data_IF_338176021785
#
_entry.id   IF_338176021785
#
_cell.length_a   1.000
_cell.length_b   1.000
_cell.length_c   1.000
_cell.angle_alpha   90.00
_cell.angle_beta   90.00
_cell.angle_gamma   90.00
#
_symmetry.space_group_name_H-M   'P 1'
#
loop_
_entity.id
_entity.type
_entity.pdbx_description
1 polymer ?
#
# COMPACT_ATOMS: atom_id res chain seq x y z
N UNK A 1 0.36 -13.29 -14.15
CA UNK A 1 0.77 -14.40 -12.11
C UNK A 1 -0.98 -14.39 -12.02
N UNK A 2 -1.57 -15.39 -12.50
CA UNK A 2 -2.99 -15.34 -12.24
C UNK A 2 -3.67 -16.48 -11.04
N UNK A 3 -3.56 -15.72 -10.02
CA UNK A 3 -4.23 -16.58 -9.00
C UNK A 3 -4.63 -15.50 -7.94
N UNK A 4 -5.69 -14.43 -8.19
CA UNK A 4 -6.20 -13.90 -7.33
C UNK A 4 -7.89 -15.00 -7.30
N UNK A 5 -7.82 -15.74 -5.82
CA UNK A 5 -9.19 -16.66 -6.41
C UNK A 5 -10.64 -15.37 -6.13
N UNK A 6 -11.38 -15.19 -6.63
CA UNK A 6 -12.42 -14.66 -6.42
C UNK A 6 -13.46 -15.32 -5.47
N UNK A 7 -13.90 -15.11 -4.19
CA UNK A 7 -15.18 -15.20 -3.80
C UNK A 7 -16.17 -13.74 -3.35
N UNK A 8 -17.35 -13.36 -3.86
CA UNK A 8 -18.07 -12.62 -3.21
C UNK A 8 -18.07 -11.54 -4.72
N UNK A 9 -18.82 -11.86 -5.88
CA UNK A 9 -19.99 -11.18 -6.55
C UNK A 9 -19.65 -9.31 -6.55
N UNK A 10 -18.91 -9.01 -6.90
CA UNK A 10 -19.48 -7.51 -7.90
C UNK A 10 -18.33 -7.47 -8.93
N UNK A 11 -19.07 -7.62 -10.16
CA UNK A 11 -18.52 -7.15 -11.68
C UNK A 11 -18.76 -5.74 -11.56
N UNK A 12 -17.61 -4.50 -11.43
CA UNK A 12 -17.99 -2.90 -12.12
C UNK A 12 -17.52 -3.39 -13.41
N UNK A 13 -18.86 -2.67 -14.47
CA UNK A 13 -17.86 -3.13 -15.79
C UNK A 13 -17.36 -1.68 -16.08
N UNK A 14 -15.86 -1.30 -16.37
CA UNK A 14 -15.73 -0.32 -17.20
C UNK A 14 -14.34 0.20 -16.73
N UNK A 15 -13.25 -1.08 -16.30
CA UNK A 15 -12.10 -0.91 -16.34
C UNK A 15 -10.85 -1.37 -17.33
N UNK A 16 -10.66 -0.43 -17.90
CA UNK A 16 -9.38 -1.15 -18.82
C UNK A 16 -8.20 -2.53 -18.28
N UNK A 17 -8.51 -3.72 -18.05
CA UNK A 17 -7.72 -4.85 -17.38
C UNK A 17 -6.48 -4.30 -17.91
N UNK A 18 -6.01 -4.10 -19.03
CA UNK A 18 -4.46 -4.00 -19.04
C UNK A 18 -3.67 -2.91 -19.54
N UNK A 19 -3.74 -2.10 -19.14
CA UNK A 19 -2.71 -0.83 -18.56
C UNK A 19 -3.07 -0.09 -17.14
N UNK A 20 -4.07 -0.82 -16.33
CA UNK A 20 -4.39 -0.28 -15.50
C UNK A 20 -4.45 -1.16 -14.30
N UNK A 21 -3.62 -2.32 -14.51
CA UNK A 21 -4.62 -3.97 -13.75
C UNK A 21 -3.24 -3.05 -12.17
N UNK A 22 -1.93 -2.60 -12.63
CA UNK A 22 -1.05 -2.46 -11.30
C UNK A 22 -1.62 -1.60 -10.53
N UNK A 23 -2.08 -0.42 -11.20
CA UNK A 23 -2.52 0.82 -9.93
C UNK A 23 -4.21 0.26 -9.34
N UNK A 24 -5.07 -0.84 -9.82
CA UNK A 24 -6.00 -0.95 -9.41
C UNK A 24 -5.41 -1.69 -8.21
N UNK A 25 -4.95 -3.24 -8.31
CA UNK A 25 -4.25 -3.60 -6.75
C UNK A 25 -3.48 -3.20 -6.27
N UNK A 26 -2.84 -2.13 -6.69
CA UNK A 26 -2.30 -1.25 -5.62
C UNK A 26 -3.11 -0.87 -4.73
N UNK A 27 -4.27 0.18 -5.09
CA UNK A 27 -5.18 0.84 -4.72
C UNK A 27 -5.74 -0.35 -3.77
N UNK A 28 -6.01 -1.17 -4.40
CA UNK A 28 -7.38 -2.41 -3.72
C UNK A 28 -6.42 -2.87 -2.27
N UNK A 29 -5.07 -3.37 -2.42
CA UNK A 29 -4.43 -3.43 -1.28
C UNK A 29 -3.99 -2.44 -0.03
N UNK A 30 -3.89 -1.19 -0.61
CA UNK A 30 -3.73 -0.15 0.34
C UNK A 30 -5.23 -0.59 1.23
N UNK A 31 -6.57 -0.25 0.43
CA UNK A 31 -7.87 -0.15 1.16
C UNK A 31 -7.99 -1.26 2.10
N UNK A 32 -7.72 -2.60 1.60
CA UNK A 32 -7.54 -3.97 2.64
C UNK A 32 -6.87 -3.97 3.80
N UNK A 33 -5.74 -3.51 3.15
CA UNK A 33 -4.26 -3.73 4.31
C UNK A 33 -4.27 -2.31 5.87
N UNK A 34 -4.48 -1.55 5.07
CA UNK A 34 -4.92 -0.11 5.58
C UNK A 34 -5.95 0.23 6.47
N UNK A 35 -7.57 -0.07 5.92
CA UNK A 35 -8.47 0.26 6.34
C UNK A 35 -9.40 -0.82 6.51
N UNK A 36 -8.94 -2.29 6.64
CA UNK A 36 -9.64 -3.87 6.65
C UNK A 36 -11.19 -3.80 5.88
N UNK A 37 -11.60 -2.77 4.81
CA UNK A 37 -12.32 -2.56 4.31
C UNK A 37 -12.41 -2.58 2.87
N UNK A 38 -12.84 -2.95 1.67
CA UNK A 38 -12.94 -2.33 0.39
C UNK A 38 -13.27 -0.88 0.02
N UNK A 39 -12.54 0.10 -0.53
CA UNK A 39 -13.04 1.04 -1.11
C UNK A 39 -14.28 0.82 -2.03
N UNK A 40 -15.67 1.74 -1.93
CA UNK A 40 -16.20 2.27 -2.91
C UNK A 40 -15.75 1.92 -4.17
N UNK A 41 -16.67 2.40 -5.13
CA UNK A 41 -15.87 2.41 -6.38
C UNK A 41 -15.39 3.75 -6.33
N UNK A 42 -16.12 5.08 -6.43
CA UNK A 42 -15.94 5.98 -6.40
C UNK A 42 -14.54 6.84 -5.68
N UNK A 43 -14.62 5.88 -4.49
CA UNK A 43 -13.28 5.98 -3.65
C UNK A 43 -12.18 5.52 -4.26
N UNK A 44 -11.93 4.03 -4.85
CA UNK A 44 -11.12 3.68 -6.17
C UNK A 44 -11.13 4.31 -6.74
N UNK A 45 -12.20 4.91 -7.46
CA UNK A 45 -11.39 5.78 -8.74
C UNK A 45 -10.86 6.80 -8.35
N UNK A 46 -11.11 7.91 -7.61
CA UNK A 46 -10.45 8.75 -7.24
C UNK A 46 -9.29 8.55 -7.12
N UNK A 47 -8.58 7.45 -6.19
CA UNK A 47 -7.20 7.73 -6.12
C UNK A 47 -6.68 6.69 -7.40
N UNK A 48 -7.14 5.82 -7.41
CA UNK A 48 -6.97 5.69 -9.39
C UNK A 48 -5.90 6.26 -9.91
N UNK A 49 -6.90 7.37 -10.55
CA UNK A 49 -7.12 8.67 -11.50
C UNK A 49 -5.93 9.35 -11.18
N UNK A 50 -6.06 9.87 -9.61
CA UNK A 50 -5.08 10.47 -8.81
C UNK A 50 -3.55 9.79 -8.89
N UNK A 51 -3.35 8.07 -9.06
CA UNK A 51 -1.72 8.32 -9.11
C UNK A 51 -1.26 7.83 -10.55
N UNK A 52 -2.31 8.06 -11.34
CA UNK A 52 -2.20 8.18 -13.25
C UNK A 52 -1.76 9.16 -13.19
N UNK A 53 -2.91 9.97 -12.91
CA UNK A 53 -3.00 11.48 -13.21
C UNK A 53 -0.92 12.23 -12.57
N UNK A 54 -0.78 11.25 -11.55
CA UNK A 54 0.53 12.39 -10.98
C UNK A 54 0.17 13.20 -10.06
N UNK A 55 -1.37 13.40 -9.76
CA UNK A 55 -1.88 14.16 -8.89
C UNK A 55 -1.12 13.54 -7.32
N UNK A 56 -1.18 12.11 -7.07
CA UNK A 56 -0.70 11.37 -6.09
C UNK A 56 0.82 10.69 -6.52
N UNK A 57 1.51 10.58 -5.59
CA UNK A 57 2.52 9.51 -5.53
C UNK A 57 2.14 8.08 -4.29
N UNK A 58 3.10 7.52 -4.59
CA UNK A 58 2.54 5.62 -4.11
C UNK A 58 3.02 6.41 -2.77
N UNK A 59 3.95 7.20 -2.21
CA UNK A 59 4.59 7.21 -1.25
C UNK A 59 3.30 8.22 -0.53
N UNK A 60 3.05 9.10 -1.08
CA UNK A 60 2.61 10.38 -0.41
C UNK A 60 0.88 9.66 0.07
N UNK A 61 0.07 8.98 -0.65
CA UNK A 61 -0.70 7.86 -0.62
C UNK A 61 -0.68 7.06 0.04
N UNK A 62 0.06 6.47 0.37
CA UNK A 62 0.55 5.17 1.67
C UNK A 62 0.80 6.25 2.95
N UNK A 63 1.46 7.07 2.98
CA UNK A 63 1.34 8.17 4.37
C UNK A 63 0.10 8.71 4.66
N UNK A 64 -0.68 9.02 3.45
CA UNK A 64 -1.90 9.96 4.02
C UNK A 64 -3.22 8.45 4.54
N UNK A 65 -2.87 7.31 4.03
CA UNK A 65 -3.65 6.17 5.05
C UNK A 65 -3.35 5.56 6.08
N UNK A 66 -1.77 5.70 6.34
CA UNK A 66 -1.40 5.13 7.33
C UNK A 66 -1.10 6.21 8.44
N UNK A 67 -1.59 7.53 8.30
CA UNK A 67 -1.67 8.68 8.95
C UNK A 67 -3.12 8.95 9.18
N UNK A 68 -4.07 8.27 8.60
CA UNK A 68 -5.40 8.60 9.03
C UNK A 68 -5.78 7.66 10.16
N UNK A 69 -7.18 8.28 10.22
CA UNK A 69 -8.19 8.34 11.57
C UNK A 69 -8.44 6.80 11.35
N UNK A 70 -8.91 6.13 10.29
CA UNK A 70 -9.26 4.93 10.48
C UNK A 70 -7.80 3.41 10.65
N UNK A 71 -6.83 3.83 10.00
CA UNK A 71 -6.00 3.12 9.80
C UNK A 71 -5.29 3.48 11.62
N UNK A 72 -4.87 4.95 12.55
CA UNK A 72 -4.67 4.97 13.67
C UNK A 72 -5.50 4.24 14.61
N UNK A 73 -6.79 4.40 14.58
CA UNK A 73 -7.82 3.65 15.57
C UNK A 73 -7.61 1.95 14.86
N UNK A 74 -7.62 1.08 14.19
CA UNK A 74 -7.51 0.12 14.49
C UNK A 74 -5.77 -0.82 14.62
N UNK A 75 -4.97 0.44 14.18
CA UNK A 75 -3.35 -0.48 14.45
C UNK A 75 -2.91 0.15 15.24
N UNK A 76 -2.45 0.11 16.60
CA UNK A 76 -2.03 0.70 17.85
C UNK A 76 -0.23 -0.37 17.86
N UNK A 77 -0.40 -1.34 17.14
CA UNK A 77 1.25 -2.21 17.41
C UNK A 77 2.36 -2.08 15.99
N UNK A 78 3.03 -1.58 16.68
CA UNK A 78 4.72 -1.52 15.71
C UNK A 78 4.44 -2.77 14.98
N UNK A 79 4.48 -4.44 15.36
CA UNK A 79 4.51 -5.62 14.99
C UNK A 79 3.36 -5.32 13.23
N UNK A 80 2.62 -5.13 14.01
CA UNK A 80 1.29 -4.96 12.74
C UNK A 80 1.41 -3.87 11.90
N UNK A 81 1.95 -2.30 12.39
CA UNK A 81 2.57 -1.80 11.21
C UNK A 81 3.55 -2.13 10.06
N UNK A 82 4.42 -2.74 11.04
CA UNK A 82 5.42 -2.78 9.53
C UNK A 82 5.14 -3.85 8.55
N UNK A 83 4.20 -5.29 9.03
CA UNK A 83 3.22 -6.12 8.53
C UNK A 83 2.47 -5.81 7.43
N UNK A 84 2.05 -4.69 7.86
CA UNK A 84 0.54 -3.83 6.66
C UNK A 84 1.90 -3.35 5.40
N UNK A 85 3.23 -2.63 6.12
CA UNK A 85 4.06 -1.59 5.45
C UNK A 85 4.90 -3.10 4.49
N UNK A 86 4.96 -4.31 4.84
CA UNK A 86 5.34 -5.04 3.97
C UNK A 86 4.21 -5.63 2.87
N UNK A 87 3.03 -5.90 3.13
CA UNK A 87 1.81 -6.22 2.37
C UNK A 87 2.05 -4.95 1.30
N UNK A 88 1.70 -3.58 1.89
CA UNK A 88 1.68 -2.53 0.77
C UNK A 88 2.56 -1.95 0.12
N UNK A 89 3.72 -1.62 0.51
CA UNK A 89 4.53 -1.70 -0.43
C UNK A 89 5.52 -2.71 -1.30
N UNK A 90 5.58 -3.88 -0.98
CA UNK A 90 6.53 -4.93 -1.61
C UNK A 90 5.37 -6.29 -1.93
N UNK A 91 4.16 -6.17 -1.84
CA UNK A 91 3.56 -7.13 -1.88
C UNK A 91 3.46 -8.70 -1.43
N UNK A 92 4.24 -8.60 -0.34
CA UNK A 92 4.90 -9.93 0.07
C UNK A 92 4.62 -9.68 1.97
N UNK A 93 4.59 -10.82 2.60
CA UNK A 93 4.44 -10.76 4.17
C UNK A 93 6.04 -10.86 4.23
N UNK A 94 6.03 -10.18 5.73
CA UNK A 94 7.04 -9.95 6.33
C UNK A 94 7.85 -11.12 6.64
N UNK A 95 9.25 -10.96 6.64
CA UNK A 95 9.90 -12.37 6.67
C UNK A 95 10.61 -11.98 7.92
N UNK A 96 10.78 -13.33 8.99
CA UNK A 96 10.82 -12.99 10.61
C UNK A 96 12.11 -11.79 10.75
N UNK A 97 13.34 -12.38 9.95
CA UNK A 97 14.89 -11.38 9.99
C UNK A 97 14.05 -9.66 9.65
N UNK A 98 13.65 -9.17 8.76
CA UNK A 98 13.43 -8.49 8.38
C UNK A 98 12.20 -7.58 9.23
N UNK A 99 11.38 -7.92 9.77
CA UNK A 99 10.14 -7.77 10.55
C UNK A 99 10.94 -7.21 11.85
N UNK A 100 12.00 -8.33 12.28
CA UNK A 100 12.86 -7.91 13.60
C UNK A 100 13.95 -7.05 13.69
N UNK A 101 14.15 -6.72 12.24
CA UNK A 101 15.21 -5.35 12.00
C UNK A 101 14.75 -4.22 12.08
N UNK A 102 13.72 -4.09 11.67
CA UNK A 102 12.50 -2.96 11.78
C UNK A 102 11.84 -2.90 13.48
N UNK A 103 11.76 -3.65 13.92
CA UNK A 103 11.19 -3.86 15.02
C UNK A 103 12.43 -3.27 15.88
N UNK A 104 13.53 -3.96 16.18
CA UNK A 104 14.65 -3.01 16.57
C UNK A 104 15.09 -1.74 16.37
N UNK A 105 14.67 -1.09 15.48
CA UNK A 105 15.16 0.05 14.65
C UNK A 105 14.22 0.74 15.78
N UNK A 106 12.82 1.11 15.65
CA UNK A 106 11.48 1.06 16.36
C UNK A 106 12.31 1.36 18.00
N UNK A 107 12.45 0.61 18.54
CA UNK A 107 13.10 -0.15 19.92
C UNK A 107 14.45 0.83 19.95
N UNK A 108 14.80 1.54 18.96
CA UNK A 108 15.67 2.23 19.16
C UNK A 108 15.31 3.85 18.97
N UNK A 109 14.26 4.00 18.50
CA UNK A 109 13.58 5.27 18.68
C UNK A 109 13.30 5.47 17.24
N UNK A 110 13.47 4.81 16.53
CA UNK A 110 12.74 5.17 14.76
C UNK A 110 11.49 5.35 14.76
N UNK A 111 10.79 6.23 13.95
CA UNK A 111 9.59 7.07 14.04
C UNK A 111 8.80 6.00 12.82
N UNK A 112 7.94 5.76 13.08
CA UNK A 112 6.78 4.93 12.17
C UNK A 112 7.04 5.85 10.93
N UNK A 113 7.27 7.45 10.46
CA UNK A 113 7.66 7.60 9.17
C UNK A 113 8.92 7.88 9.10
N UNK A 114 9.60 7.31 9.65
CA UNK A 114 10.95 6.67 9.17
C UNK A 114 11.29 5.61 8.52
N UNK A 115 10.37 4.87 9.37
CA UNK A 115 9.90 3.28 8.76
C UNK A 115 9.25 3.54 7.24
N UNK A 116 8.56 4.28 6.68
CA UNK A 116 7.63 4.36 6.11
C UNK A 116 8.69 4.85 4.86
N UNK A 117 9.64 5.61 5.37
CA UNK A 117 10.29 6.11 4.05
C UNK A 117 11.18 5.22 3.79
N UNK A 118 12.00 4.16 4.58
CA UNK A 118 12.72 3.45 4.09
C UNK A 118 11.74 1.78 3.33
N UNK A 119 10.65 2.00 3.42
CA UNK A 119 10.04 0.97 2.64
C UNK A 119 9.69 1.82 1.23
N UNK A 120 9.03 2.93 1.14
CA UNK A 120 9.10 3.94 -0.11
C UNK A 120 10.37 4.37 -0.99
N UNK A 121 11.60 4.01 -0.01
CA UNK A 121 12.71 4.36 -0.36
C UNK A 121 13.22 3.14 -1.21
N UNK A 122 13.09 1.89 -1.22
CA UNK A 122 13.27 0.82 -1.28
C UNK A 122 13.58 0.24 -2.77
N UNK A 123 14.83 -0.56 -3.52
CA UNK A 123 14.31 -1.18 -4.58
C UNK A 123 13.18 -1.70 -5.06
N UNK A 124 12.64 -2.48 -4.40
CA UNK A 124 11.68 -3.18 -4.16
C UNK A 124 9.89 -2.82 -4.30
N UNK A 125 10.10 -1.27 -3.88
CA UNK A 125 8.78 -0.55 -3.75
C UNK A 125 8.81 0.25 -5.23
N UNK A 126 10.62 0.24 -5.91
CA UNK A 126 10.53 1.13 -7.08
C UNK A 126 10.54 0.05 -7.75
N UNK A 127 10.38 -1.03 -8.06
CA UNK A 127 10.57 -1.83 -8.35
C UNK A 127 8.48 -2.29 -8.96
N UNK A 128 7.78 -2.53 -7.76
CA UNK A 128 6.30 -2.07 -7.51
C UNK A 128 5.59 -1.38 -8.70
N UNK A 129 6.80 -0.09 -8.00
CA UNK A 129 5.82 1.30 -8.37
C UNK A 129 6.21 1.47 -10.35
N UNK A 130 7.17 0.34 -10.44
CA UNK A 130 7.25 1.23 -12.08
C UNK A 130 6.53 -0.24 -12.90
N UNK A 131 6.15 -1.76 -12.37
CA UNK A 131 5.19 -2.55 -12.91
C UNK A 131 3.64 -1.86 -12.79
N UNK A 132 3.44 -1.11 -11.71
CA UNK A 132 2.27 -0.66 -11.86
C UNK A 132 2.06 0.73 -12.64
N UNK A 133 2.97 1.15 -13.36
CA UNK A 133 3.02 2.44 -13.65
C UNK A 133 2.87 3.67 -12.42
N UNK A 134 3.29 3.42 -11.17
CA UNK A 134 2.60 4.62 -10.34
C UNK A 134 3.92 5.51 -9.97
N UNK A 135 3.90 6.69 -9.88
CA UNK A 135 5.41 7.81 -9.57
C UNK A 135 5.20 7.23 -7.95
N UNK A 136 6.49 6.79 -7.79
CA UNK A 136 6.75 6.67 -6.36
C UNK A 136 6.75 7.66 -5.45
N UNK A 137 7.01 8.77 -5.71
CA UNK A 137 7.27 9.96 -4.78
C UNK A 137 8.15 10.01 -3.84
N UNK A 138 8.32 11.31 -2.89
CA UNK A 138 9.10 10.90 -2.02
C UNK A 138 8.31 11.28 -0.22
N UNK A 139 8.41 11.19 0.89
CA UNK A 139 7.85 11.83 1.72
C UNK A 139 8.94 12.54 2.94
#
# INVERSE_FOLDING_TARGET
CSDYGYDSGHYVPGYDMQAQGGVNDFVARLYVVALGRDGSSSERSYHVEGLVNGSFTGAAVIESFLNGPEYTSANNSNTSFIRDLYLICLNREADSTGLNDWLTRMNNGATRIEVIRGFVGSDEFATLCGNCGITIGSI
#
